data_IF_030519806143
#
_entry.id   IF_030519806143
#
_cell.length_a   1.000
_cell.length_b   1.000
_cell.length_c   1.000
_cell.angle_alpha   90.00
_cell.angle_beta   90.00
_cell.angle_gamma   90.00
#
_symmetry.space_group_name_H-M   'P 1'
#
loop_
_entity.id
_entity.type
_entity.pdbx_description
1 polymer ?
#
# COMPACT_ATOMS: atom_id res chain seq x y z
N UNK A 1 -8.02 -34.01 3.45
CA UNK A 1 -9.20 -33.21 4.37
C UNK A 1 -8.34 -32.21 4.94
N UNK A 2 -7.24 -31.11 4.81
CA UNK A 2 -7.04 -30.19 4.75
C UNK A 2 -7.41 -29.15 4.09
N UNK A 3 -7.47 -29.28 2.86
CA UNK A 3 -8.04 -28.00 1.90
C UNK A 3 -9.08 -28.02 2.17
N UNK A 4 -10.28 -28.56 2.20
CA UNK A 4 -11.43 -27.58 3.14
C UNK A 4 -11.42 -27.26 4.40
N UNK A 5 -10.91 -27.12 4.80
CA UNK A 5 -10.42 -25.99 6.39
C UNK A 5 -9.99 -24.35 5.31
N UNK A 6 -9.30 -24.56 4.44
CA UNK A 6 -9.09 -23.26 4.18
C UNK A 6 -10.23 -22.82 3.11
N UNK A 7 -11.25 -23.02 2.54
CA UNK A 7 -12.32 -22.84 2.20
C UNK A 7 -13.54 -21.67 3.66
N UNK A 8 -13.13 -22.33 4.54
CA UNK A 8 -13.92 -21.61 5.35
C UNK A 8 -13.88 -20.51 6.31
N UNK A 9 -12.19 -20.64 6.35
CA UNK A 9 -11.20 -19.16 7.31
C UNK A 9 -11.76 -18.07 5.90
N UNK A 10 -12.80 -17.26 6.41
CA UNK A 10 -12.67 -16.04 5.66
C UNK A 10 -11.73 -15.24 6.30
N UNK A 11 -10.99 -14.73 6.26
CA UNK A 11 -9.97 -14.01 7.17
C UNK A 11 -10.70 -12.77 6.59
N UNK A 12 -10.41 -11.94 8.12
CA UNK A 12 -11.29 -10.61 7.95
C UNK A 12 -10.93 -9.84 7.40
N UNK A 13 -11.20 -8.90 6.31
CA UNK A 13 -10.70 -8.00 5.57
C UNK A 13 -10.17 -7.09 6.16
N UNK A 14 -9.00 -6.41 5.30
CA UNK A 14 -8.24 -5.29 5.71
C UNK A 14 -8.18 -3.98 5.90
N UNK A 15 -8.22 -3.58 7.24
CA UNK A 15 -8.83 -1.73 7.29
C UNK A 15 -8.02 -0.86 6.64
N UNK A 16 -8.57 -0.16 5.97
CA UNK A 16 -7.58 1.18 5.30
C UNK A 16 -8.49 2.43 5.42
N UNK A 17 -7.52 3.20 5.57
CA UNK A 17 -8.02 4.20 5.51
C UNK A 17 -7.72 5.08 3.78
N UNK A 18 -8.59 5.92 3.28
CA UNK A 18 -8.47 6.69 1.83
C UNK A 18 -7.49 7.91 2.30
N UNK A 19 -6.49 8.09 1.61
CA UNK A 19 -6.34 9.85 1.38
C UNK A 19 -6.38 10.01 0.13
N UNK A 20 -6.85 11.59 -0.02
CA UNK A 20 -7.05 12.29 -1.63
C UNK A 20 -6.67 13.63 -1.25
N UNK A 21 -5.97 14.40 -2.10
CA UNK A 21 -5.89 15.51 -2.43
C UNK A 21 -6.70 15.91 -3.71
N UNK A 22 -7.58 16.70 -3.45
CA UNK A 22 -8.05 17.64 -4.05
C UNK A 22 -7.57 18.66 -4.50
N UNK A 23 -7.45 18.51 -5.88
CA UNK A 23 -7.00 20.10 -6.66
C UNK A 23 -8.13 20.64 -7.55
N UNK A 24 -9.42 20.16 -7.43
CA UNK A 24 -10.05 21.18 -7.80
C UNK A 24 -10.24 20.87 -9.43
N UNK A 25 -9.33 19.73 -10.01
CA UNK A 25 -9.46 19.68 -11.34
C UNK A 25 -9.90 18.44 -11.81
N UNK A 26 -10.37 17.49 -11.20
CA UNK A 26 -11.61 16.46 -10.97
C UNK A 26 -12.57 16.22 -10.34
N UNK A 27 -13.34 15.29 -10.10
CA UNK A 27 -14.18 15.05 -8.97
C UNK A 27 -13.45 14.00 -7.90
N UNK A 28 -13.60 14.46 -7.35
CA UNK A 28 -12.21 13.59 -6.29
C UNK A 28 -13.28 13.03 -5.22
N UNK A 29 -14.54 13.16 -5.08
CA UNK A 29 -15.85 11.93 -4.90
C UNK A 29 -15.42 11.11 -5.28
N UNK A 30 -15.71 10.88 -6.56
CA UNK A 30 -16.06 10.00 -8.07
C UNK A 30 -14.81 9.14 -7.64
N UNK A 31 -13.29 9.73 -7.28
CA UNK A 31 -12.43 9.32 -7.68
C UNK A 31 -11.99 8.27 -6.32
N UNK A 32 -12.40 8.87 -5.24
CA UNK A 32 -12.27 8.04 -4.04
C UNK A 32 -13.14 6.71 -3.71
N UNK A 33 -14.65 6.82 -4.48
CA UNK A 33 -15.59 6.07 -4.66
C UNK A 33 -14.91 4.94 -5.50
N UNK A 34 -14.40 4.94 -6.84
CA UNK A 34 -13.47 4.29 -7.67
C UNK A 34 -12.26 3.34 -7.02
N UNK A 35 -11.78 4.02 -6.06
CA UNK A 35 -10.48 3.93 -5.06
C UNK A 35 -11.29 2.52 -3.99
N UNK A 36 -12.27 3.11 -3.56
CA UNK A 36 -13.11 1.98 -2.81
C UNK A 36 -13.19 0.75 -3.05
N UNK A 37 -13.98 0.72 -4.18
CA UNK A 37 -13.97 -0.36 -5.08
C UNK A 37 -13.13 -1.16 -5.59
N UNK A 38 -12.20 -0.57 -5.83
CA UNK A 38 -10.81 -1.43 -5.84
C UNK A 38 -10.31 -1.97 -4.66
N UNK A 39 -10.35 -1.28 -3.28
CA UNK A 39 -9.99 -1.86 -1.96
C UNK A 39 -10.73 -2.97 -1.60
N UNK A 40 -12.11 -2.73 -2.15
CA UNK A 40 -12.99 -4.36 -1.32
C UNK A 40 -12.50 -5.15 -3.11
N UNK A 41 -12.57 -4.85 -4.32
CA UNK A 41 -11.47 -6.27 -5.16
C UNK A 41 -10.44 -6.54 -4.57
N UNK A 42 -9.96 -5.95 -3.38
CA UNK A 42 -8.47 -6.88 -2.78
C UNK A 42 -8.56 -7.23 -1.72
N UNK A 43 -10.07 -7.60 -0.98
CA UNK A 43 -10.15 -8.07 0.23
C UNK A 43 -9.71 -6.73 1.41
N UNK A 44 -9.99 -5.43 1.35
CA UNK A 44 -9.50 -4.08 1.84
C UNK A 44 -10.87 -3.64 1.75
N UNK A 45 -11.07 -2.68 3.03
CA UNK A 45 -12.44 -2.80 4.34
C UNK A 45 -11.70 -0.70 3.80
N UNK A 46 -12.58 0.00 3.54
CA UNK A 46 -12.15 1.57 3.35
C UNK A 46 -13.00 1.75 4.37
N UNK A 47 -12.45 2.15 5.90
CA UNK A 47 -13.35 2.60 7.13
C UNK A 47 -12.80 3.77 7.35
N UNK A 48 -12.22 4.93 6.90
CA UNK A 48 -12.09 6.22 6.66
C UNK A 48 -11.54 7.00 5.27
N UNK A 49 -12.28 8.24 4.97
CA UNK A 49 -11.69 9.13 3.89
C UNK A 49 -11.15 10.42 4.35
N UNK A 50 -9.84 10.19 4.27
CA UNK A 50 -9.57 11.60 4.63
C UNK A 50 -8.97 12.29 3.25
N UNK A 51 -9.48 13.70 3.44
CA UNK A 51 -9.61 14.53 1.38
C UNK A 51 -8.82 15.92 2.13
N UNK A 52 -8.14 16.59 1.28
CA UNK A 52 -7.61 17.40 1.65
C UNK A 52 -8.02 18.73 0.07
N UNK A 53 -8.22 19.89 0.37
CA UNK A 53 -8.06 20.44 -1.01
C UNK A 53 -6.89 21.27 -1.03
N UNK A 54 -6.35 21.41 -2.06
CA UNK A 54 -5.37 22.05 -2.30
C UNK A 54 -4.26 22.14 -3.46
N UNK A 55 -4.51 23.19 -3.82
CA UNK A 55 -3.92 23.67 -5.40
C UNK A 55 -2.50 23.29 -5.98
N UNK A 56 -1.60 22.94 -5.29
CA UNK A 56 -0.32 22.18 -5.30
C UNK A 56 0.16 21.51 -4.04
N UNK A 57 0.72 20.37 -4.69
CA UNK A 57 0.92 19.00 -3.24
C UNK A 57 2.28 19.54 -2.80
N UNK A 58 2.18 19.38 -1.25
CA UNK A 58 3.47 19.56 -0.41
C UNK A 58 4.77 18.90 -1.67
N UNK A 59 5.89 19.26 -1.51
CA UNK A 59 6.69 18.48 -2.05
C UNK A 59 7.20 17.32 -1.00
N UNK A 60 7.19 17.00 0.10
CA UNK A 60 7.83 16.12 0.70
C UNK A 60 6.87 15.03 1.11
N UNK A 61 5.49 15.44 1.34
CA UNK A 61 4.36 14.63 2.59
C UNK A 61 2.91 14.87 1.80
N UNK A 62 2.72 15.34 0.40
CA UNK A 62 2.07 15.59 -0.56
C UNK A 62 0.94 16.00 0.51
N UNK A 63 0.51 15.37 1.06
CA UNK A 63 -0.59 16.18 2.24
C UNK A 63 -0.25 17.05 3.62
N UNK A 64 -0.76 18.23 3.94
CA UNK A 64 -0.60 18.90 5.01
C UNK A 64 -0.22 18.33 6.51
N UNK A 65 0.54 18.50 7.42
CA UNK A 65 1.36 17.79 8.35
C UNK A 65 -0.08 17.90 9.40
N UNK A 66 -1.40 18.77 9.94
CA UNK A 66 -2.11 18.66 10.47
C UNK A 66 -3.58 17.25 9.87
N UNK A 67 -3.28 17.54 8.32
CA UNK A 67 -4.21 16.20 7.64
C UNK A 67 -3.57 14.67 8.23
N UNK A 68 -2.46 14.66 8.12
CA UNK A 68 -1.71 13.03 8.46
C UNK A 68 -2.10 12.88 9.71
N UNK A 69 -1.88 13.94 10.83
CA UNK A 69 -2.35 13.84 12.49
C UNK A 69 -3.82 13.53 12.49
N UNK A 70 -5.00 14.12 11.93
CA UNK A 70 -6.07 13.76 12.19
C UNK A 70 -5.89 11.99 11.34
N UNK A 71 -5.59 11.82 10.18
CA UNK A 71 -5.68 10.49 9.74
C UNK A 71 -4.99 9.56 10.47
N UNK A 72 -3.73 9.90 11.39
CA UNK A 72 -3.77 9.19 11.84
C UNK A 72 -4.36 8.16 13.19
N UNK A 73 -4.96 9.71 14.16
CA UNK A 73 -6.19 9.73 14.85
C UNK A 73 -7.67 8.79 14.31
N UNK A 74 -7.47 8.60 13.14
CA UNK A 74 -8.69 8.12 13.04
C UNK A 74 -8.73 6.67 12.48
N UNK A 75 -7.23 6.47 11.92
CA UNK A 75 -6.68 4.92 11.66
C UNK A 75 -6.52 3.94 13.14
N UNK A 76 -6.23 4.81 14.47
CA UNK A 76 -6.18 4.34 15.68
C UNK A 76 -7.24 4.04 16.16
N UNK A 77 -8.04 4.93 15.97
CA UNK A 77 -9.76 4.90 16.34
C UNK A 77 -10.13 3.99 15.54
N UNK A 78 -10.22 3.39 14.64
CA UNK A 78 -10.83 2.68 13.86
C UNK A 78 -10.10 1.50 13.33
N UNK A 79 -8.98 1.13 13.95
CA UNK A 79 -8.01 0.15 13.96
C UNK A 79 -7.86 -0.37 12.50
N UNK A 80 -7.70 0.85 11.86
CA UNK A 80 -6.82 0.63 10.07
C UNK A 80 -5.69 -0.02 10.19
N UNK A 81 -5.29 -0.34 9.76
CA UNK A 81 -3.94 -1.08 9.13
C UNK A 81 -3.17 -0.89 8.08
N UNK A 82 -3.66 0.06 7.34
CA UNK A 82 -2.83 0.48 6.16
C UNK A 82 -3.53 1.60 5.64
N UNK A 83 -2.35 2.63 4.69
CA UNK A 83 -3.24 3.65 4.08
C UNK A 83 -3.07 3.47 2.81
N UNK A 84 -4.15 4.08 1.78
CA UNK A 84 -3.60 4.23 0.55
C UNK A 84 -4.14 5.69 -0.41
N UNK A 85 -3.81 6.17 -1.13
CA UNK A 85 -3.39 6.86 -1.19
C UNK A 85 -4.03 6.88 -2.69
N UNK A 86 -5.32 7.88 -3.21
CA UNK A 86 -5.65 8.09 -4.60
C UNK A 86 -4.64 9.21 -5.20
N UNK A 87 -3.54 8.05 -6.10
CA UNK A 87 -2.52 8.79 -7.18
C UNK A 87 -1.10 8.35 -6.78
N UNK A 88 -0.21 8.85 -7.01
CA UNK A 88 1.08 8.18 -7.28
C UNK A 88 2.21 8.92 -6.59
N UNK A 89 2.89 7.91 -5.97
CA UNK A 89 4.09 8.67 -4.58
C UNK A 89 5.36 8.14 -4.90
N UNK A 90 5.90 9.38 -5.35
CA UNK A 90 7.79 8.94 -5.11
C UNK A 90 7.39 7.92 -3.43
N UNK A 91 9.04 6.89 -3.29
CA UNK A 91 9.54 6.67 -2.72
C UNK A 91 9.69 7.55 -1.24
N UNK A 92 10.28 8.30 -1.56
CA UNK A 92 10.09 9.61 -0.31
C UNK A 92 9.03 9.91 0.58
N UNK A 93 8.06 10.32 -0.74
CA UNK A 93 6.88 10.43 0.19
C UNK A 93 6.19 9.53 0.71
N UNK A 94 6.41 8.25 0.30
CA UNK A 94 5.68 7.12 0.69
C UNK A 94 6.39 6.71 2.31
N UNK A 95 7.49 7.11 2.32
CA UNK A 95 8.51 6.99 3.73
C UNK A 95 8.11 7.81 4.62
N UNK A 96 7.86 9.28 4.20
CA UNK A 96 7.78 10.17 5.23
C UNK A 96 5.85 10.15 5.48
N UNK A 97 5.26 9.81 4.20
CA UNK A 97 3.71 10.01 4.97
C UNK A 97 3.36 8.75 5.92
N UNK A 98 4.28 7.57 5.67
CA UNK A 98 4.01 6.77 6.49
C UNK A 98 4.99 6.69 7.81
N UNK A 99 6.06 8.14 7.76
CA UNK A 99 6.31 7.82 9.37
C UNK A 99 5.35 8.94 10.17
N UNK A 100 4.79 9.40 9.08
CA UNK A 100 3.64 10.45 10.02
C UNK A 100 2.67 9.95 10.75
N UNK A 101 2.31 8.73 9.63
CA UNK A 101 1.24 7.71 10.45
C UNK A 101 1.39 6.70 11.60
N UNK A 102 2.55 6.69 12.00
CA UNK A 102 3.36 6.43 13.13
C UNK A 102 3.38 4.66 12.76
N UNK A 103 4.22 5.09 11.51
CA UNK A 103 4.94 3.92 10.79
C UNK A 103 4.01 2.50 10.08
N UNK A 104 2.61 3.35 10.15
CA UNK A 104 1.75 2.35 8.89
C UNK A 104 1.95 2.24 7.66
N UNK A 105 1.60 1.28 6.87
CA UNK A 105 1.86 1.19 5.92
C UNK A 105 1.41 2.30 4.89
N UNK A 106 1.71 2.71 3.88
CA UNK A 106 1.15 3.60 2.48
C UNK A 106 1.38 2.66 1.27
N UNK A 107 0.37 2.49 0.85
CA UNK A 107 0.54 2.50 -0.49
C UNK A 107 -0.19 3.04 -1.68
N UNK A 108 0.17 3.10 -2.76
CA UNK A 108 -0.22 4.20 -3.69
C UNK A 108 -1.41 3.81 -4.96
N UNK A 109 -2.55 4.06 -5.31
CA UNK A 109 -3.49 3.84 -6.59
C UNK A 109 -2.57 2.78 -7.51
N UNK A 110 -1.57 2.67 -7.69
CA UNK A 110 -0.77 1.99 -8.89
C UNK A 110 -0.31 0.43 -8.43
N UNK A 111 0.07 1.07 -7.28
CA UNK A 111 0.47 -0.96 -6.25
C UNK A 111 -0.54 -1.26 -6.38
N UNK A 112 -1.96 -0.95 -5.61
CA UNK A 112 -3.01 -1.21 -5.52
C UNK A 112 -3.62 -2.21 -6.63
N UNK A 113 -3.40 -1.55 -7.62
CA UNK A 113 -3.91 -2.49 -8.70
C UNK A 113 -2.78 -2.92 -9.34
N UNK A 114 -1.51 -3.22 -9.12
CA UNK A 114 -0.63 -4.19 -9.53
C UNK A 114 -0.78 -5.29 -8.73
N UNK A 115 -1.51 -5.10 -7.39
CA UNK A 115 -2.02 -6.23 -6.30
C UNK A 115 -2.77 -7.39 -6.90
N UNK A 116 -3.88 -6.59 -7.26
CA UNK A 116 -5.02 -6.88 -8.09
C UNK A 116 -5.07 -8.23 -9.36
N UNK A 117 -4.00 -7.51 -9.51
CA UNK A 117 -3.61 -8.61 -11.07
C UNK A 117 -2.79 -9.67 -10.57
N UNK A 118 -1.59 -9.06 -9.70
CA UNK A 118 -0.99 -10.20 -9.41
C UNK A 118 -2.18 -11.13 -8.77
N UNK A 119 -2.86 -10.80 -7.46
CA UNK A 119 -4.08 -12.14 -6.96
C UNK A 119 -4.70 -12.85 -7.81
N UNK A 120 -4.94 -12.13 -9.13
CA UNK A 120 -6.06 -13.09 -10.44
C UNK A 120 -4.85 -13.32 -11.33
N UNK A 121 -4.07 -13.25 -11.55
CA UNK A 121 -3.18 -14.16 -12.37
C UNK A 121 -2.81 -15.55 -12.36
N UNK A 122 -3.36 -16.10 -13.56
CA UNK A 122 -3.62 -17.75 -13.59
C UNK A 122 -2.34 -18.53 -14.39
N UNK A 123 -1.78 -17.61 -15.30
CA UNK A 123 -0.84 -18.14 -16.30
C UNK A 123 0.60 -17.80 -15.57
N UNK A 124 1.88 -18.52 -15.71
CA UNK A 124 3.21 -17.90 -15.64
C UNK A 124 3.36 -16.78 -15.94
N UNK A 125 2.99 -16.56 -17.26
CA UNK A 125 3.56 -15.37 -18.07
C UNK A 125 2.77 -14.12 -17.47
N UNK A 126 1.18 -14.25 -17.17
CA UNK A 126 0.85 -13.15 -16.36
C UNK A 126 1.55 -12.82 -14.62
N UNK A 127 1.79 -13.65 -13.77
CA UNK A 127 2.47 -13.52 -12.89
C UNK A 127 4.05 -13.36 -12.98
N UNK A 128 4.71 -13.10 -14.01
CA UNK A 128 5.85 -12.72 -13.96
C UNK A 128 5.81 -10.90 -14.58
N UNK A 129 4.73 -10.95 -15.65
CA UNK A 129 4.60 -9.78 -16.14
C UNK A 129 4.26 -8.50 -14.50
N UNK A 130 3.71 -9.30 -13.89
CA UNK A 130 2.99 -8.25 -12.33
C UNK A 130 3.67 -8.25 -11.81
N UNK A 131 4.94 -9.32 -11.58
CA UNK A 131 5.76 -9.46 -10.34
C UNK A 131 6.42 -8.10 -11.35
N UNK A 132 7.33 -8.45 -12.41
CA UNK A 132 8.58 -7.10 -13.15
C UNK A 132 7.64 -5.72 -12.98
N UNK A 133 6.52 -5.85 -12.99
CA UNK A 133 5.67 -4.15 -12.99
C UNK A 133 5.52 -3.87 -11.50
N UNK A 134 5.55 -4.59 -10.70
CA UNK A 134 6.00 -4.51 -9.23
C UNK A 134 7.36 -4.31 -8.24
N UNK A 135 8.30 -4.17 -8.73
CA UNK A 135 9.65 -4.17 -8.36
C UNK A 135 9.72 -2.97 -9.44
N UNK A 136 9.41 -2.62 -10.23
CA UNK A 136 9.69 -1.30 -10.97
C UNK A 136 9.27 -0.15 -10.39
N UNK A 137 8.07 -0.15 -9.88
CA UNK A 137 7.16 0.56 -8.89
C UNK A 137 7.55 0.72 -7.75
N UNK A 138 8.45 -0.47 -6.84
CA UNK A 138 8.48 -0.15 -6.46
C UNK A 138 9.69 1.04 -6.06
N UNK A 139 9.75 1.79 -4.82
CA UNK A 139 10.73 2.79 -4.90
C UNK A 139 12.05 1.84 -4.20
N UNK A 140 13.13 2.28 -4.92
CA UNK A 140 14.41 1.80 -4.24
C UNK A 140 14.44 2.35 -2.82
N UNK A 141 15.00 1.18 -2.02
CA UNK A 141 15.37 2.02 -0.94
C UNK A 141 16.51 2.78 -1.38
N UNK A 142 16.68 4.21 -1.28
CA UNK A 142 17.87 4.89 -1.42
C UNK A 142 19.09 4.69 -0.75
N UNK A 143 19.69 3.48 -1.13
CA UNK A 143 21.32 3.24 -0.73
C UNK A 143 22.05 4.45 -1.14
N UNK A 144 22.07 4.82 0.27
CA UNK A 144 23.15 6.11 0.92
C UNK A 144 24.22 5.92 -0.66
N UNK A 145 24.97 6.98 -0.78
CA UNK A 145 26.19 7.04 -1.54
C UNK A 145 27.02 7.22 -0.81
N UNK A 146 27.01 6.44 0.93
CA UNK A 146 28.33 6.73 1.22
C UNK A 146 28.52 5.17 1.88
N UNK A 147 29.80 4.98 1.27
CA UNK A 147 30.33 3.72 1.80
C UNK A 147 30.09 3.23 3.47
N UNK A 148 29.49 3.48 4.00
CA UNK A 148 29.44 2.48 5.37
C UNK A 148 28.74 1.23 5.17
N UNK A 149 28.90 0.00 4.52
CA UNK A 149 27.90 -1.02 4.99
C UNK A 149 27.60 -1.23 5.95
N UNK A 150 26.61 -0.56 6.88
CA UNK A 150 25.69 -1.01 7.96
C UNK A 150 24.75 -2.37 7.34
N UNK A 151 24.93 -3.30 7.32
CA UNK A 151 23.55 -4.09 7.33
C UNK A 151 22.45 -3.82 7.66
N UNK A 152 20.97 -3.94 6.70
CA UNK A 152 20.28 -3.43 6.73
C UNK A 152 19.31 -4.19 7.84
N UNK A 153 19.01 -3.39 9.00
CA UNK A 153 17.86 -4.00 9.92
C UNK A 153 16.98 -4.38 9.27
N UNK A 154 16.59 -5.71 9.45
CA UNK A 154 15.77 -6.46 9.23
C UNK A 154 14.21 -6.38 9.20
N UNK A 155 13.70 -5.17 8.70
CA UNK A 155 12.42 -5.10 8.98
C UNK A 155 11.98 -3.86 7.72
N UNK A 156 12.28 -4.14 6.68
CA UNK A 156 12.07 -3.87 5.36
C UNK A 156 10.39 -4.94 5.23
N UNK A 157 9.79 -4.67 5.79
CA UNK A 157 8.76 -5.84 5.47
C UNK A 157 7.99 -5.79 4.17
N UNK A 158 8.13 -6.96 3.63
CA UNK A 158 6.95 -7.43 2.63
C UNK A 158 5.74 -6.52 3.38
N UNK A 159 4.44 -6.36 2.50
CA UNK A 159 3.70 -5.97 3.33
C UNK A 159 2.78 -7.05 4.16
N UNK A 160 2.43 -6.48 5.20
CA UNK A 160 2.03 -7.98 6.21
C UNK A 160 0.55 -8.63 5.54
N UNK A 161 -0.38 -8.02 4.54
CA UNK A 161 -1.03 -8.60 3.71
C UNK A 161 -1.03 -9.29 2.94
N UNK A 162 0.20 -8.67 1.93
CA UNK A 162 0.93 -9.85 0.39
C UNK A 162 1.17 -11.65 1.59
N UNK A 163 1.43 -11.24 2.81
CA UNK A 163 1.81 -12.95 3.22
C UNK A 163 0.44 -13.72 3.75
N UNK A 164 -0.44 -13.39 3.27
CA UNK A 164 -1.54 -14.02 3.66
C UNK A 164 -2.66 -14.52 2.85
N UNK A 165 -1.95 -14.42 1.27
CA UNK A 165 -1.95 -14.78 -0.16
C UNK A 165 -1.44 -15.46 -0.68
N UNK A 166 -0.52 -15.57 -0.38
CA UNK A 166 0.74 -16.30 -0.89
C UNK A 166 0.90 -17.92 -0.25
N UNK A 167 -0.29 -18.71 -0.75
CA UNK A 167 0.18 -20.06 -0.45
C UNK A 167 1.48 -20.58 -1.34
N UNK A 168 2.34 -20.93 -0.03
CA UNK A 168 3.80 -21.59 -0.47
C UNK A 168 4.41 -21.46 -0.98
N UNK A 169 5.16 -20.51 -1.47
CA UNK A 169 6.62 -20.70 -1.71
C UNK A 169 7.38 -20.35 -1.07
N UNK A 170 8.89 -21.65 -1.09
CA UNK A 170 9.57 -21.86 -0.13
C UNK A 170 10.41 -20.38 -0.09
N UNK A 171 11.06 -20.51 1.13
CA UNK A 171 11.86 -18.87 1.92
C UNK A 171 12.87 -18.91 1.22
N UNK A 172 13.31 -19.74 0.69
CA UNK A 172 14.84 -20.17 -0.40
C UNK A 172 14.85 -19.15 -1.92
N UNK A 173 13.85 -18.65 -2.21
CA UNK A 173 14.22 -17.68 -3.25
C UNK A 173 14.15 -16.18 -2.94
N UNK A 174 14.41 -15.95 -1.80
CA UNK A 174 14.57 -14.10 -1.31
C UNK A 174 15.54 -13.77 -0.53
N UNK A 175 16.87 -14.66 -0.77
CA UNK A 175 17.86 -14.49 0.11
C UNK A 175 19.02 -15.27 -0.68
N UNK A 176 19.54 -14.13 -2.08
CA UNK A 176 20.39 -14.89 -2.67
C UNK A 176 20.73 -13.99 -3.96
N UNK A 177 21.91 -13.00 -3.26
CA UNK A 177 22.58 -12.12 -4.32
C UNK A 177 21.87 -10.10 -4.85
#
# INVERSE_FOLDING_TARGET
MSELYDILVETPPTKVILLALDQGLWDCERSLAELSALCEANHMEAVAQVTQKRQTPETGIVLGSGKLEEASLAAETLGAECAVFDGELTGSQIRNISTALGGMEVIDRTMLILEIFRSRAVTNEGKLQTELALLRSRPCPAGGADGSAAAPARSAACPRWSRRGCGKFPKSAWCGR
#
